data_IF_489953106146
#
_entry.id   IF_489953106146
#
_cell.length_a   1.000
_cell.length_b   1.000
_cell.length_c   1.000
_cell.angle_alpha   90.00
_cell.angle_beta   90.00
_cell.angle_gamma   90.00
#
_symmetry.space_group_name_H-M   'P 1'
#
loop_
_entity.id
_entity.type
_entity.pdbx_description
1 polymer ?
#
# COMPACT_ATOMS: atom_id res chain seq x y z
N UNK A 1 -13.91 -4.29 14.89
CA UNK A 1 -12.70 -4.65 15.05
C UNK A 1 -11.58 -4.47 15.02
N UNK A 2 -10.69 -4.67 15.94
CA UNK A 2 -9.47 -3.80 16.35
C UNK A 2 -8.37 -4.53 15.79
N UNK A 3 -7.58 -3.90 14.83
CA UNK A 3 -6.07 -3.83 14.51
C UNK A 3 -4.74 -3.37 15.57
N UNK A 4 -4.10 -4.89 16.23
CA UNK A 4 -3.13 -4.47 17.49
C UNK A 4 -1.90 -3.89 16.44
N UNK A 5 -1.84 -3.85 15.03
CA UNK A 5 -0.62 -3.85 14.59
C UNK A 5 -1.18 -3.36 12.49
N UNK A 6 -0.15 -3.09 12.26
CA UNK A 6 0.20 -2.27 10.62
C UNK A 6 -0.05 -3.43 9.41
N UNK A 7 0.00 -4.65 10.07
CA UNK A 7 -0.11 -5.71 8.99
C UNK A 7 -1.30 -6.47 9.48
N UNK A 8 -1.93 -6.57 10.08
CA UNK A 8 -3.30 -6.75 10.86
C UNK A 8 -4.07 -5.61 10.19
N UNK A 9 -3.95 -4.45 9.84
CA UNK A 9 -5.04 -3.16 9.02
C UNK A 9 -4.86 -3.49 8.02
N UNK A 10 -3.22 -3.85 7.10
CA UNK A 10 -3.44 -4.08 5.79
C UNK A 10 -3.97 -5.47 5.36
N UNK A 11 -4.11 -6.46 6.00
CA UNK A 11 -4.84 -7.82 5.75
C UNK A 11 -6.24 -7.70 5.92
N UNK A 12 -6.63 -6.89 6.65
CA UNK A 12 -8.26 -6.53 6.87
C UNK A 12 -8.24 -5.46 5.56
N UNK A 13 -7.83 -4.59 5.08
CA UNK A 13 -8.08 -4.02 4.32
C UNK A 13 -7.97 -4.33 2.51
N UNK A 14 -6.98 -4.67 2.54
CA UNK A 14 -6.53 -5.70 1.34
C UNK A 14 -5.72 -7.04 1.72
N UNK A 15 -7.13 -8.09 1.67
CA UNK A 15 -6.93 -9.46 1.78
C UNK A 15 -6.39 -10.06 0.77
N UNK A 16 -5.31 -10.91 1.08
CA UNK A 16 -5.26 -11.77 -0.19
C UNK A 16 -4.33 -11.03 -1.21
N UNK A 17 -3.26 -9.55 -0.50
CA UNK A 17 -2.37 -9.24 -1.69
C UNK A 17 -0.81 -9.82 -1.70
N UNK A 18 -0.20 -10.94 -0.46
CA UNK A 18 0.61 -11.48 -0.51
C UNK A 18 0.80 -11.98 -1.81
N UNK A 19 1.68 -12.44 -2.59
CA UNK A 19 2.21 -12.66 -3.73
C UNK A 19 1.82 -12.03 -4.84
N UNK A 20 0.94 -11.79 -4.89
CA UNK A 20 -0.31 -10.76 -5.75
C UNK A 20 -0.33 -9.55 -6.33
N UNK A 21 -0.23 -9.21 -7.52
CA UNK A 21 -0.98 -8.00 -7.78
C UNK A 21 -2.22 -7.73 -8.62
N UNK A 22 -2.67 -6.97 -7.38
CA UNK A 22 -4.28 -6.67 -8.05
C UNK A 22 -4.51 -5.79 -8.63
N UNK A 23 -5.97 -5.46 -9.98
CA UNK A 23 -5.76 -4.53 -10.61
C UNK A 23 -5.91 -3.29 -9.64
N UNK A 24 -5.48 -2.16 -10.44
CA UNK A 24 -5.49 -0.99 -9.71
C UNK A 24 -6.72 -0.27 -8.89
N UNK A 25 -7.87 -0.98 -9.38
CA UNK A 25 -9.16 -0.40 -8.91
C UNK A 25 -9.52 -1.45 -7.78
N UNK A 26 -9.32 -2.74 -7.52
CA UNK A 26 -9.23 -2.76 -6.20
C UNK A 26 -8.47 -2.13 -4.92
N UNK A 27 -7.27 -1.52 -5.45
CA UNK A 27 -6.99 -0.23 -3.89
C UNK A 27 -7.72 0.79 -3.83
N UNK A 28 -8.36 1.54 -4.92
CA UNK A 28 -8.85 2.76 -5.56
C UNK A 28 -10.33 2.57 -4.46
N UNK A 29 -10.97 1.78 -4.54
CA UNK A 29 -12.14 1.29 -3.47
C UNK A 29 -11.86 1.37 -2.23
N UNK A 30 -10.58 0.98 -1.71
CA UNK A 30 -10.15 0.53 -0.25
C UNK A 30 -9.16 1.17 0.40
N UNK A 31 -8.80 2.83 0.28
CA UNK A 31 -7.76 3.47 0.64
C UNK A 31 -7.80 3.18 2.18
N UNK A 32 -6.50 3.09 2.63
CA UNK A 32 -6.14 3.68 3.64
C UNK A 32 -5.79 5.26 4.10
N UNK A 33 -6.00 5.90 5.28
CA UNK A 33 -5.77 7.23 5.55
C UNK A 33 -4.74 7.15 6.72
N UNK A 34 -3.87 7.94 6.00
CA UNK A 34 -2.80 8.14 7.44
C UNK A 34 -3.04 9.94 7.43
N UNK A 35 -2.90 9.99 8.29
CA UNK A 35 -2.69 11.47 9.09
C UNK A 35 -1.42 12.67 8.64
N UNK A 36 0.20 11.52 8.20
CA UNK A 36 1.36 12.19 8.04
C UNK A 36 1.47 11.53 6.81
N UNK A 37 2.67 12.14 6.32
CA UNK A 37 2.86 12.09 4.74
C UNK A 37 4.07 10.91 5.09
N UNK A 38 5.01 10.80 5.97
CA UNK A 38 5.84 9.95 6.46
C UNK A 38 5.23 8.74 6.84
N UNK A 39 4.02 8.46 7.42
CA UNK A 39 2.75 7.31 7.71
C UNK A 39 2.50 6.83 6.51
N UNK A 40 2.14 7.75 5.62
CA UNK A 40 1.73 7.23 4.39
C UNK A 40 2.92 6.08 3.49
N UNK A 41 3.91 6.81 3.38
CA UNK A 41 5.13 6.31 2.99
C UNK A 41 5.64 4.95 3.56
N UNK A 42 5.68 4.82 4.64
CA UNK A 42 5.79 3.65 5.71
C UNK A 42 4.96 2.69 5.09
N UNK A 43 3.28 3.06 4.78
CA UNK A 43 2.15 2.30 4.68
C UNK A 43 2.45 1.81 3.78
N UNK A 44 2.48 2.88 2.07
CA UNK A 44 3.23 2.00 0.74
C UNK A 44 4.22 1.23 0.64
N UNK A 45 5.12 1.62 1.28
CA UNK A 45 6.06 0.66 1.21
C UNK A 45 6.35 -0.94 1.27
N UNK A 46 5.11 -0.85 2.91
CA UNK A 46 5.05 -2.00 3.55
C UNK A 46 4.14 -2.96 2.73
N UNK A 47 3.12 -2.46 1.80
CA UNK A 47 2.00 -2.86 1.13
C UNK A 47 2.77 -3.61 -0.33
N UNK A 48 3.90 -2.63 -0.92
CA UNK A 48 4.44 -2.60 -1.72
C UNK A 48 5.84 -3.78 -1.90
N UNK A 49 6.19 -4.27 -0.38
CA UNK A 49 6.97 -5.55 0.07
C UNK A 49 5.83 -6.55 0.19
N UNK A 50 4.40 -6.43 0.17
CA UNK A 50 3.83 -7.51 0.28
C UNK A 50 3.50 -8.78 -0.83
N UNK A 51 4.06 -7.68 -1.90
CA UNK A 51 3.03 -7.93 -3.19
C UNK A 51 4.40 -8.33 -4.31
N UNK A 52 4.04 -9.86 -4.92
CA UNK A 52 5.03 -10.23 -5.81
C UNK A 52 5.30 -9.51 -7.17
N UNK A 53 5.65 -8.25 -7.14
CA UNK A 53 6.46 -7.47 -8.05
C UNK A 53 7.51 -7.14 -8.25
N UNK A 54 8.33 -6.20 -9.42
CA UNK A 54 9.34 -5.24 -9.04
C UNK A 54 9.11 -4.16 -8.25
N UNK A 55 9.66 -3.59 -7.71
CA UNK A 55 9.51 -2.27 -7.24
C UNK A 55 10.32 -1.06 -7.91
N UNK A 56 9.99 -0.22 -8.76
CA UNK A 56 10.29 0.80 -9.45
C UNK A 56 9.95 2.44 -8.85
N UNK A 57 10.64 2.76 -8.57
CA UNK A 57 10.64 4.55 -8.29
C UNK A 57 10.55 4.89 -9.53
N UNK A 58 9.05 5.63 -9.86
CA UNK A 58 8.71 6.52 -11.17
C UNK A 58 8.93 7.82 -10.91
N UNK A 59 9.92 8.64 -11.64
CA UNK A 59 10.21 9.97 -11.30
C UNK A 59 9.34 11.29 -12.12
N UNK A 60 8.54 12.18 -11.02
CA UNK A 60 7.58 13.24 -12.39
C UNK A 60 8.11 13.75 -13.64
N UNK A 61 7.91 13.53 -14.86
CA UNK A 61 8.59 14.43 -15.99
C UNK A 61 8.52 16.16 -15.38
N UNK A 62 8.12 16.73 -15.17
CA UNK A 62 7.98 17.87 -14.01
C UNK A 62 9.28 18.02 -13.49
N UNK A 63 10.36 17.85 -14.11
CA UNK A 63 11.90 18.54 -13.30
C UNK A 63 11.54 20.26 -13.31
N UNK A 64 12.33 20.71 -12.57
CA UNK A 64 12.00 21.98 -12.50
C UNK A 64 13.17 22.44 -13.52
#
# INVERSE_FOLDING_TARGET
MQCTDIKSLINFVYPGIDGITPPPEYFLERSILAARNNDVDDLNATILEQMDSEVETLISADSI
#
